data_IF_435448977159
#
_entry.id   IF_435448977159
#
_cell.length_a   1.000
_cell.length_b   1.000
_cell.length_c   1.000
_cell.angle_alpha   90.00
_cell.angle_beta   90.00
_cell.angle_gamma   90.00
#
_symmetry.space_group_name_H-M   'P 1'
#
loop_
_entity.id
_entity.type
_entity.pdbx_description
1 polymer ?
#
# COMPACT_ATOMS: atom_id res chain seq x y z
N UNK A 1 15.49 -29.00 -12.33
CA UNK A 1 14.32 -28.60 -13.02
C UNK A 1 13.07 -28.44 -12.09
N UNK A 2 13.03 -28.75 -11.13
CA UNK A 2 12.05 -28.25 -9.85
C UNK A 2 11.62 -27.15 -8.92
N UNK A 3 12.92 -26.11 -9.28
CA UNK A 3 12.84 -24.62 -8.47
C UNK A 3 12.20 -23.88 -9.03
N UNK A 4 11.43 -24.00 -10.27
CA UNK A 4 11.08 -22.97 -11.55
C UNK A 4 10.01 -22.76 -11.83
N UNK A 5 9.63 -24.16 -11.08
CA UNK A 5 7.80 -24.52 -11.32
C UNK A 5 6.89 -23.59 -9.89
N UNK A 6 8.18 -24.13 -9.39
CA UNK A 6 7.51 -23.19 -7.42
C UNK A 6 7.18 -22.02 -7.49
N UNK A 7 8.55 -21.39 -8.07
CA UNK A 7 8.79 -20.04 -8.37
C UNK A 7 7.69 -19.54 -9.02
N UNK A 8 7.22 -20.27 -10.37
CA UNK A 8 6.21 -19.54 -11.08
C UNK A 8 5.00 -19.66 -10.08
N UNK A 9 4.48 -20.88 -10.24
CA UNK A 9 3.16 -20.86 -8.72
C UNK A 9 3.20 -19.93 -7.93
N UNK A 10 4.27 -19.76 -6.88
CA UNK A 10 4.47 -18.46 -6.04
C UNK A 10 4.13 -17.64 -6.30
N UNK A 11 4.37 -16.63 -7.56
CA UNK A 11 4.68 -15.35 -8.16
C UNK A 11 2.61 -15.69 -8.94
N UNK A 12 2.26 -16.61 -9.43
CA UNK A 12 0.89 -16.48 -9.62
C UNK A 12 0.05 -16.28 -8.36
N UNK A 13 0.50 -17.16 -6.71
CA UNK A 13 -0.28 -16.57 -6.36
C UNK A 13 -0.37 -15.30 -5.25
N UNK A 14 1.21 -14.71 -5.70
CA UNK A 14 1.27 -13.32 -4.63
C UNK A 14 0.38 -12.21 -5.78
N UNK A 15 0.19 -12.17 -7.39
CA UNK A 15 -0.43 -11.42 -8.13
C UNK A 15 -1.92 -11.58 -7.96
N UNK A 16 -2.42 -13.24 -8.07
CA UNK A 16 -4.22 -13.29 -7.62
C UNK A 16 -4.45 -13.08 -6.55
N UNK A 17 -3.62 -13.08 -5.09
CA UNK A 17 -4.55 -12.41 -4.22
C UNK A 17 -4.63 -10.96 -3.57
N UNK A 18 -3.97 -10.33 -4.00
CA UNK A 18 -4.37 -8.83 -4.09
C UNK A 18 -5.41 -8.57 -5.35
N UNK A 19 -5.24 -9.22 -6.30
CA UNK A 19 -6.40 -9.02 -7.62
C UNK A 19 -7.81 -9.76 -6.99
N UNK A 20 -7.47 -10.25 -6.17
CA UNK A 20 -9.19 -11.51 -5.59
C UNK A 20 -9.71 -10.84 -4.73
N UNK A 21 -8.76 -9.97 -3.61
CA UNK A 21 -9.30 -8.91 -2.70
C UNK A 21 -9.95 -7.69 -3.49
N UNK A 22 -9.27 -7.27 -4.35
CA UNK A 22 -9.83 -6.19 -5.15
C UNK A 22 -11.59 -6.35 -5.65
N UNK A 23 -11.50 -7.95 -6.28
CA UNK A 23 -12.90 -8.15 -7.09
C UNK A 23 -14.01 -8.59 -6.08
N UNK A 24 -13.67 -8.63 -4.27
CA UNK A 24 -14.51 -8.53 -3.36
C UNK A 24 -14.84 -7.37 -2.33
N UNK A 25 -14.12 -6.40 -2.75
CA UNK A 25 -14.30 -5.09 -2.08
C UNK A 25 -15.55 -4.31 -2.77
N UNK A 26 -16.34 -3.57 -2.37
CA UNK A 26 -17.03 -2.55 -2.71
C UNK A 26 -16.09 -1.32 -3.61
N UNK A 27 -17.02 -1.03 -4.52
CA UNK A 27 -16.22 0.33 -5.79
C UNK A 27 -15.51 0.93 -4.60
N UNK A 28 -16.03 1.74 -3.73
CA UNK A 28 -15.57 2.47 -3.07
C UNK A 28 -14.11 2.13 -2.15
N UNK A 29 -14.26 1.18 -1.46
CA UNK A 29 -13.05 0.75 -0.73
C UNK A 29 -11.99 0.57 -1.80
N UNK A 30 -11.91 0.54 -2.78
CA UNK A 30 -10.43 0.04 -3.63
C UNK A 30 -10.43 1.83 -3.70
N UNK A 31 -10.54 2.59 -3.80
CA UNK A 31 -10.53 4.08 -4.14
C UNK A 31 -9.46 4.40 -3.07
N UNK A 32 -10.28 4.17 -1.71
CA UNK A 32 -9.28 4.04 -0.57
C UNK A 32 -8.51 3.74 -0.42
N UNK A 33 -8.25 2.31 -0.89
CA UNK A 33 -6.58 1.72 -0.98
C UNK A 33 -5.20 2.02 -2.15
N UNK A 34 -6.07 2.69 -3.09
CA UNK A 34 -5.31 3.46 -3.73
C UNK A 34 -4.92 4.54 -3.44
N UNK A 35 -5.75 5.60 -2.44
CA UNK A 35 -5.33 6.77 -1.90
C UNK A 35 -3.80 6.60 -1.05
N UNK A 36 -4.28 5.30 0.03
CA UNK A 36 -3.11 4.93 0.81
C UNK A 36 -1.81 4.63 -0.39
N UNK A 37 -2.15 3.63 -1.15
CA UNK A 37 -1.03 3.97 -1.94
C UNK A 37 -0.03 4.51 -2.67
N UNK A 38 -0.50 6.05 -2.83
CA UNK A 38 -0.26 7.39 -3.51
C UNK A 38 0.36 7.60 -2.02
N UNK A 39 -0.08 7.78 -0.67
CA UNK A 39 0.79 8.31 0.14
C UNK A 39 2.16 7.93 0.16
N UNK A 40 2.11 6.74 0.06
CA UNK A 40 3.18 5.66 0.43
C UNK A 40 4.56 6.36 -0.91
N UNK A 41 3.46 6.85 -1.73
CA UNK A 41 4.59 6.67 -3.46
C UNK A 41 4.97 7.93 -2.89
N UNK A 42 4.47 9.04 -2.50
CA UNK A 42 4.39 10.55 -2.20
C UNK A 42 5.86 10.35 -1.14
N UNK A 43 5.51 9.43 -0.29
CA UNK A 43 6.69 9.73 0.77
C UNK A 43 7.75 9.05 0.92
N UNK A 44 8.08 8.05 -0.40
CA UNK A 44 9.47 7.64 -1.12
C UNK A 44 10.05 9.10 -1.49
N UNK A 45 9.18 9.63 -2.34
CA UNK A 45 10.06 10.99 -3.01
C UNK A 45 10.87 11.39 -1.67
N UNK A 46 9.90 12.01 -0.64
CA UNK A 46 10.44 12.83 0.42
C UNK A 46 11.77 12.24 1.26
N UNK A 47 11.46 10.95 1.23
CA UNK A 47 12.25 9.87 2.42
C UNK A 47 13.68 10.03 0.97
N UNK A 48 14.22 9.58 -0.40
CA UNK A 48 14.86 10.20 -1.06
C UNK A 48 15.69 11.63 -0.27
N UNK A 49 15.03 12.45 -0.73
CA UNK A 49 14.95 13.72 -0.36
C UNK A 49 15.85 13.86 1.25
N UNK A 50 15.92 13.43 2.18
CA UNK A 50 16.46 13.03 3.19
C UNK A 50 18.23 13.31 3.12
N UNK A 51 18.34 14.30 3.86
CA UNK A 51 20.31 15.27 3.79
C UNK A 51 19.83 16.00 2.38
N UNK A 52 19.45 16.11 1.78
CA UNK A 52 19.13 17.48 0.63
C UNK A 52 18.47 18.49 1.25
N UNK A 53 17.34 18.36 2.02
CA UNK A 53 16.48 19.66 2.54
C UNK A 53 16.23 19.21 4.12
N UNK A 54 16.34 20.47 5.02
CA UNK A 54 16.44 20.23 6.89
C UNK A 54 15.29 19.57 6.67
N UNK A 55 14.81 19.01 7.73
CA UNK A 55 13.49 18.15 8.09
C UNK A 55 12.70 17.40 7.24
N UNK A 56 13.16 16.43 6.06
CA UNK A 56 12.60 15.79 4.95
C UNK A 56 12.42 14.72 6.05
N UNK A 57 12.43 14.14 6.43
CA UNK A 57 12.91 13.15 7.77
C UNK A 57 11.61 13.31 7.41
N UNK A 58 10.69 14.15 8.90
CA UNK A 58 9.62 14.44 9.82
C UNK A 58 8.36 14.69 8.76
N UNK A 59 8.93 15.52 7.01
CA UNK A 59 7.78 15.32 6.78
C UNK A 59 7.55 13.64 5.91
N UNK A 60 8.46 13.01 5.72
CA UNK A 60 8.38 11.26 5.53
C UNK A 60 7.29 10.60 6.75
N UNK A 61 7.96 11.09 7.79
CA UNK A 61 7.13 10.31 8.80
C UNK A 61 4.94 10.97 8.90
N UNK A 62 5.19 11.88 8.57
CA UNK A 62 3.70 13.07 8.18
C UNK A 62 2.77 11.96 7.02
N UNK A 63 3.48 11.72 5.98
CA UNK A 63 3.11 11.04 5.17
C UNK A 63 2.41 9.66 5.02
N UNK A 64 3.60 9.07 5.95
CA UNK A 64 3.77 7.70 6.40
C UNK A 64 2.49 7.31 7.43
N UNK A 65 2.22 8.03 8.48
CA UNK A 65 1.23 7.96 9.44
C UNK A 65 0.05 8.59 8.97
N UNK A 66 -0.08 9.66 7.82
CA UNK A 66 -1.41 9.67 6.96
C UNK A 66 -1.92 8.12 5.90
N UNK A 67 -0.77 7.71 5.61
CA UNK A 67 -0.82 6.46 5.36
C UNK A 67 -1.89 5.00 5.74
N UNK A 68 -1.16 4.90 7.18
CA UNK A 68 -1.59 4.23 8.07
C UNK A 68 -2.93 4.65 8.48
N UNK A 69 -3.48 5.76 8.44
CA UNK A 69 -4.42 6.08 8.94
C UNK A 69 -5.41 6.29 7.78
N UNK A 70 -5.11 5.63 6.79
CA UNK A 70 -6.55 5.82 5.93
C UNK A 70 -6.18 4.17 5.62
N UNK A 71 -5.13 3.53 5.63
CA UNK A 71 -6.02 1.83 6.18
C UNK A 71 -6.78 1.11 7.11
N UNK A 72 -6.14 2.10 8.43
CA UNK A 72 -7.16 2.28 9.32
C UNK A 72 -8.50 2.54 9.16
N UNK A 73 -9.19 3.50 8.94
CA UNK A 73 -10.15 3.84 8.30
C UNK A 73 -10.82 3.57 7.26
N UNK A 74 -10.51 2.35 5.88
CA UNK A 74 -10.52 1.24 5.28
C UNK A 74 -11.08 0.15 6.15
N UNK A 75 -10.44 -0.07 7.19
CA UNK A 75 -10.87 -1.49 7.95
C UNK A 75 -11.99 -1.07 8.91
N UNK A 76 -11.64 0.19 9.49
CA UNK A 76 -12.94 -0.05 10.21
C UNK A 76 -15.01 0.86 9.66
N UNK A 77 -14.04 0.82 8.55
CA UNK A 77 -15.37 1.69 7.84
C UNK A 77 -15.92 0.78 6.41
N UNK A 78 -15.26 -0.21 6.13
CA UNK A 78 -15.66 -1.50 5.30
C UNK A 78 -15.55 -2.84 5.68
N UNK A 79 -15.17 -3.11 7.01
CA UNK A 79 -14.90 -4.34 8.07
C UNK A 79 -15.29 -4.58 8.72
N UNK A 80 -15.36 -3.48 9.69
CA UNK A 80 -15.73 -3.70 11.20
C UNK A 80 -17.36 -2.98 11.57
N UNK A 81 -18.00 -2.09 10.39
CA UNK A 81 -19.16 -1.18 10.36
C UNK A 81 -19.82 -2.06 9.21
#
# INVERSE_FOLDING_TARGET
>A
MFASSTLISQTIFYISSPFFLSIKMDPSGQHVALQGGLFYLFGIIFFKMDGRIPLAHAIWHCFVASGAYTHFVAIDTYLIT
#
